data_IF_613881218847
#
_entry.id   IF_613881218847
#
_cell.length_a   1.000
_cell.length_b   1.000
_cell.length_c   1.000
_cell.angle_alpha   90.00
_cell.angle_beta   90.00
_cell.angle_gamma   90.00
#
_symmetry.space_group_name_H-M   'P 1'
#
loop_
_entity.id
_entity.type
_entity.pdbx_description
1 polymer ?
#
# COMPACT_ATOMS: atom_id res chain seq x y z
N UNK A 1 -26.71 -6.04 14.28
CA UNK A 1 -25.79 -5.36 13.02
C UNK A 1 -25.24 -3.99 13.51
N UNK A 2 -25.85 -3.64 14.87
CA UNK A 2 -25.59 -2.45 15.21
C UNK A 2 -23.99 -3.14 16.87
N UNK A 3 -24.07 -3.82 17.24
CA UNK A 3 -22.69 -4.30 17.72
C UNK A 3 -21.34 -4.56 17.00
N UNK A 4 -21.50 -4.72 15.61
CA UNK A 4 -20.52 -5.18 14.92
C UNK A 4 -19.41 -3.56 14.61
N UNK A 5 -20.32 -2.13 14.49
CA UNK A 5 -19.59 -1.01 14.87
C UNK A 5 -18.84 -0.60 16.14
N UNK A 6 -19.26 -1.65 17.05
CA UNK A 6 -18.38 -0.91 18.29
C UNK A 6 -16.84 -1.55 18.88
N UNK A 7 -16.56 -1.98 17.21
CA UNK A 7 -14.96 -2.49 17.14
C UNK A 7 -14.81 -4.00 18.41
N UNK A 8 -14.10 -4.51 18.26
CA UNK A 8 -13.68 -5.84 19.22
C UNK A 8 -12.84 -4.95 20.42
N UNK A 9 -13.28 -5.06 21.63
CA UNK A 9 -12.28 -4.67 22.80
C UNK A 9 -10.42 -4.48 22.53
N UNK A 10 -9.79 -5.05 22.10
CA UNK A 10 -8.67 -5.76 21.26
C UNK A 10 -8.36 -5.17 19.89
N UNK A 11 -9.02 -3.81 19.64
CA UNK A 11 -8.65 -3.22 18.37
C UNK A 11 -7.51 -2.59 18.20
N UNK A 12 -6.89 -2.32 17.09
CA UNK A 12 -6.06 -1.59 16.90
C UNK A 12 -6.92 0.25 16.97
N UNK A 13 -5.92 0.90 16.60
CA UNK A 13 -6.33 2.64 16.19
C UNK A 13 -7.50 2.66 15.31
N UNK A 14 -8.57 3.37 15.50
CA UNK A 14 -10.20 3.81 14.87
C UNK A 14 -9.60 4.68 14.36
N UNK A 15 -8.97 5.72 14.10
CA UNK A 15 -8.72 7.31 13.48
C UNK A 15 -8.17 7.46 12.26
N UNK A 16 -8.99 7.03 11.27
CA UNK A 16 -8.60 7.34 9.85
C UNK A 16 -8.36 8.62 9.43
N UNK A 17 -7.53 8.86 8.28
CA UNK A 17 -6.88 10.40 7.80
C UNK A 17 -8.89 11.05 7.07
N UNK A 18 -9.27 12.27 7.72
CA UNK A 18 -10.07 12.64 7.31
C UNK A 18 -9.86 13.62 5.68
N UNK A 19 -9.21 13.56 5.08
CA UNK A 19 -8.69 13.96 3.96
C UNK A 19 -7.44 13.77 3.54
N UNK A 20 -7.31 14.01 1.95
CA UNK A 20 -5.90 14.07 1.54
C UNK A 20 -5.69 15.42 1.91
N UNK A 21 -4.24 15.41 2.08
CA UNK A 21 -3.43 16.75 2.49
C UNK A 21 -3.48 17.47 0.67
N UNK A 22 -3.54 19.21 0.89
CA UNK A 22 -3.31 19.61 -0.21
C UNK A 22 -2.19 19.61 -0.93
N UNK A 23 -1.99 19.56 -2.24
CA UNK A 23 -1.01 19.37 -3.37
C UNK A 23 0.17 20.46 -2.97
N UNK A 24 1.42 20.95 -2.17
CA UNK A 24 1.90 21.82 -1.48
C UNK A 24 2.29 22.76 -3.41
N UNK A 25 2.87 23.42 -3.35
CA UNK A 25 3.59 24.48 -4.77
C UNK A 25 4.84 23.64 -5.04
N UNK A 26 5.73 23.41 -5.90
CA UNK A 26 7.26 22.87 -6.27
C UNK A 26 6.88 21.57 -5.55
N UNK A 27 6.07 20.50 -5.70
CA UNK A 27 6.23 19.37 -5.01
C UNK A 27 5.54 18.35 -6.40
N UNK A 28 5.79 17.34 -5.98
CA UNK A 28 5.54 16.03 -7.07
C UNK A 28 5.25 15.09 -6.01
N UNK A 29 4.09 14.86 -6.51
CA UNK A 29 3.03 13.43 -5.62
C UNK A 29 2.69 12.51 -6.62
N UNK A 30 2.83 10.91 -5.90
CA UNK A 30 2.92 9.59 -6.57
C UNK A 30 1.48 9.46 -5.83
N UNK A 31 0.69 8.60 -6.47
CA UNK A 31 -0.72 8.04 -6.34
C UNK A 31 -1.06 6.77 -6.58
N UNK A 32 -0.98 6.07 -5.99
CA UNK A 32 -1.06 4.79 -6.88
C UNK A 32 -2.79 3.97 -6.03
N UNK A 33 -3.57 3.14 -6.73
CA UNK A 33 -4.33 2.42 -6.48
C UNK A 33 -4.30 0.66 -6.88
N UNK A 34 -4.80 -0.30 -5.91
CA UNK A 34 -4.88 -1.77 -6.41
C UNK A 34 -6.25 -1.89 -6.00
N UNK A 35 -7.31 -1.62 -7.02
CA UNK A 35 -8.61 -2.70 -6.71
C UNK A 35 -8.62 -4.19 -6.81
N UNK A 36 -9.10 -5.00 -5.69
CA UNK A 36 -9.33 -6.44 -6.09
C UNK A 36 -10.27 -7.19 -6.07
N UNK A 37 -10.86 -7.97 -6.83
CA UNK A 37 -12.07 -8.72 -6.74
C UNK A 37 -12.03 -9.86 -7.30
N UNK A 38 -13.15 -10.53 -6.69
CA UNK A 38 -12.76 -12.26 -6.27
C UNK A 38 -12.87 -12.44 -5.04
N UNK A 39 -12.34 -11.38 -4.45
CA UNK A 39 -12.12 -11.95 -2.66
C UNK A 39 -12.58 -12.73 -1.54
N UNK A 40 -14.40 -12.72 -1.71
CA UNK A 40 -15.45 -13.53 -1.28
C UNK A 40 -15.07 -14.95 -1.48
N UNK A 41 -15.00 -15.53 -2.61
CA UNK A 41 -14.65 -16.47 -3.10
C UNK A 41 -13.21 -17.03 -2.65
N UNK A 42 -12.86 -18.81 -2.14
CA UNK A 42 -11.61 -18.54 -1.62
C UNK A 42 -10.48 -19.46 -2.96
N UNK A 43 -11.74 -19.76 -3.87
CA UNK A 43 -11.44 -20.57 -5.16
C UNK A 43 -11.94 -19.52 -6.31
N UNK A 44 -11.06 -20.01 -7.37
CA UNK A 44 -11.47 -18.97 -8.73
C UNK A 44 -10.77 -17.74 -8.80
N UNK A 45 -10.79 -17.19 -9.84
CA UNK A 45 -10.00 -15.94 -10.47
C UNK A 45 -9.65 -14.99 -9.50
N UNK A 46 -8.61 -14.35 -8.85
CA UNK A 46 -8.42 -13.35 -8.36
C UNK A 46 -7.79 -12.11 -9.40
N UNK A 47 -8.73 -10.29 -9.52
CA UNK A 47 -8.04 -10.19 -10.24
C UNK A 47 -7.72 -8.82 -9.51
N UNK A 48 -6.18 -8.03 -10.05
CA UNK A 48 -5.72 -7.15 -9.01
C UNK A 48 -5.91 -6.14 -10.00
N UNK A 49 -6.39 -4.79 -10.05
CA UNK A 49 -6.55 -3.96 -10.97
C UNK A 49 -5.44 -2.44 -10.12
N UNK A 50 -4.28 -2.54 -10.61
CA UNK A 50 -3.60 -1.11 -10.22
C UNK A 50 -3.37 -0.17 -11.37
N UNK A 51 -3.89 1.03 -11.02
CA UNK A 51 -3.28 2.40 -11.03
C UNK A 51 -2.55 3.26 -10.45
N UNK A 52 -1.79 3.83 -11.01
CA UNK A 52 -0.82 4.91 -10.53
C UNK A 52 -0.58 6.33 -11.80
N UNK A 53 -0.24 7.49 -10.67
CA UNK A 53 -0.04 8.26 -11.75
C UNK A 53 1.35 9.17 -10.67
N UNK A 54 2.06 9.66 -11.28
CA UNK A 54 3.09 10.86 -10.68
C UNK A 54 2.60 12.34 -11.29
N UNK A 55 2.32 13.38 -10.31
CA UNK A 55 1.88 14.71 -10.78
C UNK A 55 2.92 15.55 -9.94
N UNK A 56 3.56 16.69 -10.84
CA UNK A 56 3.99 17.75 -10.34
C UNK A 56 3.15 18.92 -10.18
N UNK A 57 3.28 19.27 -9.18
CA UNK A 57 2.42 20.90 -8.60
C UNK A 57 3.55 21.98 -8.98
N UNK A 58 3.21 22.98 -9.95
CA UNK A 58 4.43 23.80 -10.15
C UNK A 58 3.96 25.03 -9.04
N UNK A 59 4.97 25.84 -9.25
CA UNK A 59 4.97 27.02 -8.21
C UNK A 59 3.52 27.92 -8.10
N UNK A 60 2.48 27.81 -8.99
CA UNK A 60 1.31 28.31 -9.33
C UNK A 60 0.44 27.82 -8.64
N UNK A 61 1.06 26.25 -8.22
CA UNK A 61 -0.42 25.41 -7.84
C UNK A 61 -0.82 24.70 -8.71
N UNK A 62 -0.31 25.02 -10.30
CA UNK A 62 -0.95 23.82 -11.27
C UNK A 62 -0.51 22.74 -10.89
N UNK A 63 -1.13 21.48 -11.83
CA UNK A 63 -0.84 20.30 -11.49
C UNK A 63 -0.54 19.65 -13.24
N UNK A 64 0.38 19.44 -12.94
CA UNK A 64 1.11 18.34 -14.50
C UNK A 64 1.22 16.88 -14.06
N UNK A 65 1.00 16.15 -15.04
CA UNK A 65 1.27 14.69 -14.96
C UNK A 65 2.07 14.42 -15.99
N UNK A 66 2.95 13.94 -14.91
CA UNK A 66 4.21 13.13 -15.63
C UNK A 66 4.08 11.96 -16.21
N UNK A 67 3.60 11.06 -15.43
CA UNK A 67 3.29 9.79 -16.29
C UNK A 67 1.95 9.02 -15.19
N UNK A 68 1.34 8.09 -16.37
CA UNK A 68 0.59 7.10 -15.41
C UNK A 68 0.71 6.00 -16.39
N UNK A 69 0.14 5.14 -15.28
CA UNK A 69 0.21 3.21 -15.39
C UNK A 69 -1.02 2.50 -14.71
N UNK A 70 -1.27 1.76 -15.52
CA UNK A 70 -2.43 0.58 -15.67
C UNK A 70 -1.50 -0.65 -15.30
N UNK A 71 -1.75 -1.76 -14.55
CA UNK A 71 -1.56 -2.99 -14.03
C UNK A 71 -2.26 -3.84 -13.95
N UNK A 72 -3.24 -4.91 -14.58
CA UNK A 72 -4.09 -5.95 -14.16
C UNK A 72 -2.97 -7.25 -13.93
N UNK A 73 -3.49 -7.63 -13.21
CA UNK A 73 -2.46 -9.14 -12.38
C UNK A 73 -3.78 -10.08 -12.16
N UNK A 74 -3.90 -11.22 -12.98
CA UNK A 74 -5.05 -11.96 -12.31
C UNK A 74 -4.23 -13.44 -11.98
N UNK A 75 -5.01 -13.70 -10.70
CA UNK A 75 -4.05 -14.70 -9.62
C UNK A 75 -4.95 -15.92 -9.93
N UNK A 76 -4.05 -16.87 -10.03
CA UNK A 76 -4.72 -18.76 -10.08
C UNK A 76 -4.36 -18.74 -8.49
N UNK A 77 -5.74 -19.60 -7.63
CA UNK A 77 -5.73 -19.61 -6.50
C UNK A 77 -6.15 -21.52 -6.30
N UNK A 78 -6.40 -22.10 -7.11
CA UNK A 78 -6.40 -23.54 -7.41
C UNK A 78 -5.36 -24.65 -6.28
N UNK A 79 -4.22 -23.65 -6.10
CA UNK A 79 -2.91 -24.17 -5.45
C UNK A 79 -2.68 -23.22 -4.61
N UNK A 80 -1.09 -23.07 -4.61
CA UNK A 80 -0.23 -22.09 -4.05
C UNK A 80 -0.78 -20.74 -4.87
N UNK A 81 -1.22 -19.36 -4.23
CA UNK A 81 -1.16 -18.41 -5.35
C UNK A 81 -0.38 -18.29 -6.35
N UNK A 82 -0.72 -18.04 -7.79
CA UNK A 82 0.60 -17.80 -8.69
C UNK A 82 -0.14 -17.02 -9.76
N UNK A 83 0.48 -16.04 -10.38
CA UNK A 83 0.11 -15.02 -11.61
C UNK A 83 -0.44 -15.80 -13.09
N UNK A 84 -1.37 -15.40 -13.26
CA UNK A 84 -1.97 -16.58 -14.34
C UNK A 84 -2.04 -15.38 -15.65
N UNK A 85 -1.90 -13.91 -15.28
CA UNK A 85 -1.86 -13.38 -15.95
C UNK A 85 -1.45 -11.67 -16.13
N UNK A 86 -0.56 -11.31 -16.99
CA UNK A 86 -0.33 -9.39 -16.21
C UNK A 86 -0.38 -8.79 -17.93
N UNK A 87 -1.32 -7.82 -17.48
CA UNK A 87 -0.98 -7.03 -18.51
C UNK A 87 -0.97 -5.58 -17.98
N UNK A 88 -0.05 -4.61 -18.95
CA UNK A 88 0.15 -3.48 -18.41
C UNK A 88 -0.16 -1.83 -19.59
N UNK A 89 -0.21 -1.09 -18.90
CA UNK A 89 -0.39 0.23 -19.71
C UNK A 89 0.46 1.31 -19.59
N UNK A 90 1.58 1.90 -20.03
CA UNK A 90 2.34 1.51 -21.00
C UNK A 90 2.57 -0.18 -20.89
N UNK A 91 3.07 -0.94 -21.74
CA UNK A 91 3.46 -2.48 -21.87
C UNK A 91 5.05 -2.28 -20.87
N UNK A 92 5.01 -3.30 -19.84
CA UNK A 92 6.42 -3.20 -19.29
C UNK A 92 6.65 -4.78 -19.90
N UNK A 93 7.78 -4.44 -21.29
CA UNK A 93 8.72 -5.64 -21.33
C UNK A 93 9.28 -6.15 -20.10
N UNK A 94 9.09 -7.61 -20.51
CA UNK A 94 9.58 -8.23 -19.01
C UNK A 94 8.62 -9.31 -18.66
N UNK A 95 7.33 -8.55 -18.35
CA UNK A 95 6.20 -8.74 -17.32
C UNK A 95 5.48 -9.84 -17.77
N UNK A 96 6.14 -10.49 -19.00
CA UNK A 96 5.41 -12.01 -19.45
C UNK A 96 6.07 -12.87 -19.14
N UNK A 97 6.99 -12.35 -18.15
CA UNK A 97 7.96 -13.68 -16.80
C UNK A 97 7.38 -13.76 -16.20
N UNK A 98 6.60 -13.28 -15.62
CA UNK A 98 5.99 -13.45 -14.52
C UNK A 98 4.87 -14.46 -14.22
N UNK A 99 4.19 -14.68 -15.12
CA UNK A 99 3.29 -15.72 -15.58
C UNK A 99 4.01 -17.00 -15.05
N UNK A 100 3.52 -17.53 -14.15
CA UNK A 100 3.55 -18.67 -13.40
C UNK A 100 4.34 -18.69 -11.87
N UNK A 101 5.00 -17.39 -11.36
CA UNK A 101 5.62 -17.01 -10.61
C UNK A 101 4.74 -16.79 -9.52
N UNK A 102 5.01 -17.64 -8.36
CA UNK A 102 4.06 -17.66 -7.19
C UNK A 102 4.20 -16.67 -6.34
N UNK A 103 2.88 -15.53 -5.90
CA UNK A 103 2.82 -14.61 -5.11
C UNK A 103 3.39 -14.62 -3.72
N UNK A 104 3.02 -15.64 -3.04
CA UNK A 104 3.37 -16.05 -2.10
C UNK A 104 5.49 -15.80 -1.85
N UNK A 105 5.87 -15.63 -1.18
CA UNK A 105 7.76 -15.45 -0.85
C UNK A 105 8.25 -15.31 -2.21
N UNK A 106 8.96 -13.88 -2.80
CA UNK A 106 10.13 -14.06 -3.92
C UNK A 106 9.48 -13.43 -5.07
N UNK A 107 8.19 -12.91 -5.03
CA UNK A 107 7.28 -11.91 -6.09
C UNK A 107 8.28 -11.47 -6.24
N UNK A 108 8.37 -10.57 -5.70
CA UNK A 108 8.86 -9.07 -5.08
C UNK A 108 10.57 -9.34 -6.23
N UNK A 109 10.83 -10.34 -5.88
CA UNK A 109 12.53 -10.85 -6.58
C UNK A 109 12.43 -10.98 -7.90
N UNK A 110 11.39 -11.54 -8.20
CA UNK A 110 10.89 -12.36 -9.49
C UNK A 110 10.93 -10.52 -10.46
N UNK A 111 9.70 -9.67 -10.01
CA UNK A 111 9.42 -8.57 -10.86
C UNK A 111 10.39 -7.53 -10.34
N UNK A 112 11.68 -7.56 -10.07
CA UNK A 112 13.06 -6.81 -9.44
C UNK A 112 13.93 -7.74 -10.72
N UNK A 113 13.64 -9.28 -11.18
CA UNK A 113 14.83 -9.67 -12.12
C UNK A 113 14.06 -9.68 -13.49
N UNK A 114 12.44 -9.56 -13.59
CA UNK A 114 12.00 -9.06 -14.65
C UNK A 114 12.22 -7.88 -15.48
N UNK A 115 12.14 -6.87 -14.12
CA UNK A 115 11.95 -5.42 -14.69
C UNK A 115 13.18 -5.04 -14.00
N UNK A 116 14.36 -4.97 -14.32
CA UNK A 116 15.86 -4.02 -14.02
C UNK A 116 15.83 -2.86 -13.89
N UNK A 117 15.51 -2.72 -15.15
CA UNK A 117 15.19 -1.14 -15.73
C UNK A 117 14.14 -0.17 -15.06
N UNK A 118 13.32 -0.79 -14.52
CA UNK A 118 11.86 -0.17 -14.30
C UNK A 118 11.65 0.23 -12.77
N UNK A 119 12.28 -0.12 -12.08
CA UNK A 119 12.90 -0.23 -10.31
C UNK A 119 12.29 0.82 -9.73
N UNK A 120 12.04 2.12 -10.16
CA UNK A 120 11.57 3.18 -9.85
C UNK A 120 9.88 3.92 -10.59
N UNK A 121 9.95 2.47 -11.21
CA UNK A 121 8.26 3.09 -12.39
C UNK A 121 7.21 2.63 -11.72
N UNK A 122 5.88 3.36 -11.76
CA UNK A 122 4.64 3.42 -11.71
C UNK A 122 4.89 1.58 -12.02
N UNK A 123 4.75 1.39 -13.12
CA UNK A 123 4.80 -0.45 -13.21
C UNK A 123 4.75 -0.94 -12.49
N UNK A 124 6.63 -0.80 -11.58
CA UNK A 124 6.83 -1.90 -11.08
C UNK A 124 6.35 -1.53 -9.40
N UNK A 125 6.07 -0.38 -9.41
CA UNK A 125 5.40 -0.27 -8.21
C UNK A 125 3.84 -0.98 -7.82
N UNK A 126 3.35 -1.10 -8.84
CA UNK A 126 2.33 -1.59 -8.89
C UNK A 126 2.12 -3.37 -9.14
N UNK A 127 3.31 -3.92 -9.45
CA UNK A 127 3.70 -5.03 -9.50
C UNK A 127 3.90 -5.06 -7.94
N UNK A 128 5.24 -4.80 -7.37
CA UNK A 128 5.34 -4.48 -5.93
C UNK A 128 4.50 -4.85 -5.00
N UNK A 129 2.94 -4.15 -4.72
CA UNK A 129 2.18 -4.50 -4.31
C UNK A 129 0.70 -5.23 -4.23
N UNK A 130 1.46 -6.56 -5.58
CA UNK A 130 0.31 -7.60 -5.74
C UNK A 130 0.94 -8.66 -4.36
N UNK A 131 2.09 -8.94 -3.42
CA UNK A 131 2.03 -9.97 -2.54
C UNK A 131 0.95 -9.24 -1.89
N UNK A 132 0.63 -7.72 -1.12
CA UNK A 132 0.13 -6.93 -0.19
C UNK A 132 -1.50 -7.25 -0.52
N UNK A 133 -1.43 -7.36 -1.97
CA UNK A 133 -3.20 -7.36 -2.18
C UNK A 133 -3.49 -8.48 -2.11
N UNK A 134 -3.01 -9.68 -2.61
CA UNK A 134 -3.17 -11.12 -2.19
C UNK A 134 -3.46 -11.25 -1.24
N UNK A 135 -2.43 -11.14 -0.03
CA UNK A 135 -2.61 -11.40 1.47
C UNK A 135 -4.42 -10.30 2.01
N UNK A 136 -4.74 -9.20 1.54
CA UNK A 136 -5.70 -8.58 2.01
C UNK A 136 -6.98 -8.83 1.11
N UNK A 137 -6.84 -9.93 0.12
CA UNK A 137 -7.97 -10.20 -0.62
C UNK A 137 -8.77 -10.94 0.38
N UNK A 138 -8.45 -12.06 1.32
CA UNK A 138 -8.99 -12.70 1.72
C UNK A 138 -9.52 -12.25 2.99
N UNK A 139 -9.67 -10.70 3.41
CA UNK A 139 -10.37 -9.87 4.01
C UNK A 139 -12.13 -10.37 4.06
N UNK A 140 -12.71 -10.05 2.60
CA UNK A 140 -14.15 -10.30 2.53
C UNK A 140 -15.19 -11.67 2.87
N UNK A 141 -13.42 -12.81 2.87
CA UNK A 141 -13.79 -13.91 3.15
C UNK A 141 -14.37 -13.77 4.74
N UNK A 142 -13.25 -13.67 5.40
CA UNK A 142 -12.76 -13.35 6.69
C UNK A 142 -14.03 -12.78 7.52
N UNK A 143 -14.80 -11.56 7.01
CA UNK A 143 -15.36 -10.19 8.01
C UNK A 143 -17.14 -11.10 7.91
N UNK A 144 -17.86 -11.75 6.31
CA UNK A 144 -18.69 -11.60 5.81
C UNK A 144 -19.33 -13.32 6.34
N UNK A 145 -20.79 -12.69 6.95
CA UNK A 145 -21.74 -13.88 6.72
C UNK A 145 -21.38 -14.77 6.20
N UNK A 146 -21.52 -15.89 6.40
CA UNK A 146 -22.17 -17.41 5.10
C UNK A 146 -21.58 -18.74 5.78
N UNK A 147 -22.09 -19.54 5.05
CA UNK A 147 -21.53 -20.96 5.52
C UNK A 147 -19.96 -21.21 4.82
N UNK A 148 -19.32 -20.45 5.17
CA UNK A 148 -17.86 -20.42 5.30
C UNK A 148 -17.20 -21.20 6.05
N UNK A 149 -16.99 -21.91 5.22
CA UNK A 149 -16.42 -23.06 6.18
C UNK A 149 -14.96 -22.35 6.90
N UNK A 150 -14.37 -23.78 7.88
CA UNK A 150 -13.33 -23.56 8.77
C UNK A 150 -12.18 -22.36 7.68
N UNK A 151 -11.19 -22.23 8.75
CA UNK A 151 -10.61 -21.10 8.15
C UNK A 151 -9.94 -22.07 7.40
N UNK A 152 -9.28 -21.71 5.78
CA UNK A 152 -8.30 -22.64 5.58
C UNK A 152 -7.03 -22.27 6.22
N UNK A 153 -6.53 -23.61 6.79
CA UNK A 153 -5.41 -23.88 8.26
C UNK A 153 -4.19 -23.32 7.41
N UNK A 154 -3.56 -23.25 6.41
CA UNK A 154 -2.52 -23.24 6.03
C UNK A 154 -2.56 -21.43 5.93
N UNK A 155 -3.08 -20.66 6.15
CA UNK A 155 -2.95 -19.03 6.41
C UNK A 155 -2.51 -18.52 8.01
N UNK A 156 -3.10 -19.12 8.78
CA UNK A 156 -2.71 -19.05 10.13
C UNK A 156 -0.97 -19.44 10.87
N UNK A 157 -0.60 -18.94 9.93
CA UNK A 157 0.84 -18.38 10.32
C UNK A 157 1.31 -17.75 11.44
N UNK A 158 1.59 -18.14 12.53
CA UNK A 158 1.91 -16.88 13.63
C UNK A 158 3.21 -16.48 13.22
N UNK A 159 3.68 -15.44 14.23
CA UNK A 159 4.90 -14.80 13.93
C UNK A 159 5.37 -14.37 12.82
N UNK A 160 4.16 -14.18 11.80
CA UNK A 160 4.01 -13.41 10.22
C UNK A 160 4.71 -12.14 10.26
N UNK A 161 3.95 -11.55 11.63
CA UNK A 161 3.94 -9.74 11.54
C UNK A 161 3.02 -9.54 13.31
N UNK A 162 3.30 -8.01 13.13
CA UNK A 162 3.29 -7.71 14.65
C UNK A 162 1.68 -8.00 15.18
N UNK A 163 0.87 -8.19 14.30
CA UNK A 163 -0.45 -8.52 14.25
C UNK A 163 -1.02 -10.44 14.86
N UNK A 164 -0.43 -10.90 13.97
CA UNK A 164 -0.06 -12.46 13.83
C UNK A 164 0.74 -13.05 14.93
N UNK A 165 0.70 -12.37 16.08
CA UNK A 165 2.01 -12.52 17.09
C UNK A 165 1.39 -13.55 17.60
N UNK A 166 1.96 -14.98 17.97
CA UNK A 166 1.67 -16.31 18.31
C UNK A 166 0.89 -16.25 20.14
N UNK A 167 1.18 -14.83 20.81
CA UNK A 167 0.67 -14.55 21.72
C UNK A 167 -0.27 -13.12 21.73
N UNK A 168 -0.93 -12.98 20.41
CA UNK A 168 -1.72 -12.02 20.28
C UNK A 168 -3.32 -12.40 20.00
N UNK A 169 -4.08 -11.27 20.09
CA UNK A 169 -5.75 -11.25 19.90
C UNK A 169 -5.91 -12.13 18.84
N UNK A 170 -5.24 -11.78 17.65
CA UNK A 170 -5.41 -12.85 17.01
C UNK A 170 -5.91 -14.46 16.36
N UNK A 171 -4.29 -14.88 17.49
CA UNK A 171 -3.73 -16.19 17.42
C UNK A 171 -4.38 -16.93 18.49
N UNK A 172 -4.56 -16.13 19.86
CA UNK A 172 -5.32 -16.58 21.18
C UNK A 172 -6.65 -17.02 20.56
N UNK A 173 -7.59 -16.27 19.98
CA UNK A 173 -9.27 -16.52 19.11
C UNK A 173 -8.85 -17.76 18.00
N UNK A 174 -8.08 -17.79 17.36
CA UNK A 174 -7.80 -19.21 16.56
C UNK A 174 -7.61 -20.44 17.21
N UNK A 175 -7.13 -20.33 18.35
CA UNK A 175 -6.74 -21.54 19.10
C UNK A 175 -8.08 -21.99 20.56
N UNK A 176 -8.61 -20.60 20.75
CA UNK A 176 -10.07 -20.50 21.53
C UNK A 176 -11.02 -20.73 21.17
N UNK A 177 -11.67 -20.16 20.12
CA UNK A 177 -12.55 -19.97 19.37
C UNK A 177 -13.24 -20.56 18.14
N UNK A 178 -11.81 -21.27 17.70
CA UNK A 178 -11.72 -21.92 16.12
C UNK A 178 -11.94 -21.01 15.10
N UNK A 179 -11.78 -19.65 14.92
CA UNK A 179 -11.73 -18.62 14.49
C UNK A 179 -11.25 -17.55 14.64
N UNK A 180 -10.92 -15.90 13.80
CA UNK A 180 -10.70 -14.97 13.79
C UNK A 180 -11.51 -14.14 15.03
N UNK A 181 -11.57 -13.59 15.54
CA UNK A 181 -12.55 -12.46 16.05
C UNK A 181 -13.25 -11.15 15.09
N UNK A 182 -14.52 -11.10 15.14
CA UNK A 182 -15.40 -10.38 14.26
C UNK A 182 -14.02 -8.89 13.58
N UNK A 183 -13.76 -9.02 12.40
CA UNK A 183 -13.22 -7.75 12.22
C UNK A 183 -14.28 -6.44 11.97
N UNK A 184 -13.97 -5.31 12.52
CA UNK A 184 -14.81 -4.36 11.76
C UNK A 184 -14.07 -2.85 11.79
N UNK A 185 -13.87 -2.26 10.41
CA UNK A 185 -13.13 -0.74 10.10
C UNK A 185 -13.98 -0.13 10.49
N UNK A 186 -13.67 1.33 10.72
CA UNK A 186 -14.52 2.68 10.93
C UNK A 186 -14.87 2.99 9.56
N UNK A 187 -16.07 3.73 8.79
CA UNK A 187 -16.24 3.94 7.90
C UNK A 187 -15.03 4.49 7.34
N UNK A 188 -15.06 4.24 6.15
CA UNK A 188 -13.72 5.47 5.22
C UNK A 188 -14.72 6.56 4.70
N UNK A 189 -13.46 7.83 5.09
CA UNK A 189 -14.15 9.00 5.19
C UNK A 189 -13.64 9.10 3.58
N UNK A 190 -14.01 9.97 2.51
CA UNK A 190 -13.79 10.28 1.23
C UNK A 190 -12.34 11.15 1.52
N UNK A 191 -11.63 10.76 0.40
CA UNK A 191 -10.25 11.30 0.09
C UNK A 191 -10.48 12.13 -0.78
N UNK A 192 -11.25 12.05 -1.75
CA UNK A 192 -11.47 13.16 -2.53
C UNK A 192 -11.55 14.68 -1.87
N UNK A 193 -10.82 15.58 -2.74
CA UNK A 193 -10.91 16.73 -2.09
C UNK A 193 -11.77 17.29 -3.91
N UNK A 194 -13.32 18.08 -3.58
CA UNK A 194 -13.77 18.31 -4.89
C UNK A 194 -13.04 19.93 -5.18
N UNK A 195 -11.94 21.10 -4.64
CA UNK A 195 -11.64 21.44 -4.83
C UNK A 195 -10.52 21.10 -5.63
N UNK A 196 -9.73 20.02 -5.40
CA UNK A 196 -8.31 19.58 -6.03
C UNK A 196 -8.61 18.20 -6.97
N UNK A 197 -9.56 18.39 -8.23
CA UNK A 197 -9.70 16.98 -8.67
C UNK A 197 -7.71 16.14 -9.18
N UNK A 198 -6.85 16.82 -8.92
CA UNK A 198 -5.94 16.44 -9.72
C UNK A 198 -4.41 15.86 -8.02
N UNK A 199 -6.06 15.86 -6.61
CA UNK A 199 -5.40 15.09 -5.58
C UNK A 199 -4.90 13.67 -5.91
N UNK A 200 -6.06 13.16 -6.87
CA UNK A 200 -5.59 11.58 -7.08
C UNK A 200 -6.29 11.46 -8.57
N UNK A 201 -5.67 10.46 -9.24
CA UNK A 201 -5.98 9.55 -10.68
C UNK A 201 -7.85 9.38 -10.18
N UNK A 202 -8.29 9.24 -11.36
CA UNK A 202 -9.67 8.92 -11.72
C UNK A 202 -9.60 7.43 -11.23
N UNK A 203 -10.99 7.42 -10.44
CA UNK A 203 -11.74 5.94 -9.59
C UNK A 203 -12.80 5.75 -9.73
N UNK A 204 -13.17 4.56 -10.44
CA UNK A 204 -14.31 4.17 -10.47
C UNK A 204 -15.11 3.75 -8.79
N UNK A 205 -15.89 3.65 -8.34
CA UNK A 205 -17.04 3.31 -7.68
C UNK A 205 -15.92 1.90 -7.01
N UNK A 206 -15.72 0.99 -5.62
CA UNK A 206 -15.44 -0.10 -5.15
C UNK A 206 -16.67 -0.87 -5.42
N UNK A 207 -16.62 -1.74 -6.14
CA UNK A 207 -17.97 -3.30 -6.19
C UNK A 207 -17.89 -3.90 -4.47
N UNK A 208 -19.45 -3.82 -4.28
CA UNK A 208 -19.47 -4.70 -3.35
C UNK A 208 -18.23 -6.30 -3.23
N UNK A 209 -18.10 -6.12 -1.65
CA UNK A 209 -16.97 -7.16 -1.27
C UNK A 209 -15.68 -7.18 -2.60
N UNK A 210 -15.23 -5.63 -2.76
CA UNK A 210 -14.03 -5.67 -3.11
C UNK A 210 -13.37 -4.76 -1.82
N UNK A 211 -11.80 -5.37 -2.37
CA UNK A 211 -11.21 -4.54 -1.09
C UNK A 211 -10.15 -3.33 -2.44
N UNK A 212 -9.75 -2.17 -2.03
CA UNK A 212 -8.95 -1.31 -2.39
C UNK A 212 -7.78 -0.91 -1.51
N UNK A 213 -6.61 -1.01 -2.23
CA UNK A 213 -5.41 -0.62 -1.82
C UNK A 213 -5.31 1.03 -2.20
N UNK A 214 -5.08 1.63 -1.53
CA UNK A 214 -4.23 3.00 -1.48
C UNK A 214 -2.89 3.56 -1.55
N UNK A 215 -2.09 4.16 -1.70
CA UNK A 215 -1.23 4.92 -1.35
C UNK A 215 -0.69 6.36 -2.21
N UNK A 216 0.03 7.10 -0.98
CA UNK A 216 0.34 8.55 -1.95
C UNK A 216 1.37 8.61 -1.29
N UNK A 217 2.49 9.51 -2.29
CA UNK A 217 3.45 10.01 -1.59
C UNK A 217 3.91 11.17 -2.13
N UNK A 218 3.37 12.19 -1.37
CA UNK A 218 4.48 13.64 -1.63
C UNK A 218 6.14 14.07 -1.23
N UNK A 219 6.43 14.36 -2.50
CA UNK A 219 7.79 14.69 -1.87
C UNK A 219 7.96 16.43 -2.23
N UNK A 220 8.40 17.39 -1.84
CA UNK A 220 9.09 18.63 -1.19
C UNK A 220 10.03 18.84 -1.31
N UNK A 221 11.10 19.63 -2.01
CA UNK A 221 12.27 19.81 -1.82
C UNK A 221 12.98 21.18 -1.29
N UNK A 222 13.45 21.45 0.05
CA UNK A 222 13.94 22.66 0.68
C UNK A 222 15.41 22.14 1.80
N UNK A 223 15.66 23.22 1.36
CA UNK A 223 17.41 23.65 1.97
C UNK A 223 18.13 22.22 2.21
N UNK A 224 18.39 21.66 1.25
CA UNK A 224 19.21 20.72 0.92
C UNK A 224 18.72 19.17 1.46
N UNK A 225 17.23 19.50 1.99
CA UNK A 225 16.57 18.10 2.45
C UNK A 225 15.30 17.82 1.16
N UNK A 226 14.41 16.73 1.14
CA UNK A 226 13.64 16.37 0.59
C UNK A 226 12.89 15.58 1.80
N UNK A 227 11.72 16.25 2.01
CA UNK A 227 10.50 16.02 3.01
C UNK A 227 9.50 15.20 1.92
N UNK A 228 9.03 13.75 2.84
CA UNK A 228 8.20 13.30 2.28
C UNK A 228 7.19 13.05 3.52
N UNK A 229 5.70 12.95 2.81
CA UNK A 229 4.46 12.66 3.30
C UNK A 229 3.32 11.46 2.46
N UNK A 230 4.03 10.82 3.27
CA UNK A 230 3.38 9.19 2.54
C UNK A 230 2.12 8.63 3.21
N UNK A 231 1.51 8.00 2.48
CA UNK A 231 0.05 7.35 3.18
C UNK A 231 -0.19 6.15 2.93
N UNK A 232 -0.99 5.00 3.68
CA UNK A 232 -1.15 3.69 2.94
C UNK A 232 -2.57 3.54 3.32
N UNK A 233 -3.75 3.02 2.71
CA UNK A 233 -5.13 2.72 3.13
C UNK A 233 -5.42 0.95 2.45
N UNK A 234 -5.79 0.12 3.08
CA UNK A 234 -6.99 -0.74 2.59
C UNK A 234 -7.87 -0.57 3.08
N UNK A 235 -9.26 -0.43 2.09
CA UNK A 235 -10.43 -0.65 2.33
C UNK A 235 -11.44 -1.71 2.08
N UNK A 236 -12.47 -1.99 2.03
CA UNK A 236 -13.75 -3.27 2.05
C UNK A 236 -14.72 -2.66 1.56
N UNK A 237 -15.34 -2.92 0.82
CA UNK A 237 -16.71 -3.10 0.92
C UNK A 237 -17.76 -3.84 1.20
N UNK A 238 -18.50 -3.75 2.47
CA UNK A 238 -19.37 -4.75 2.96
C UNK A 238 -20.61 -5.24 1.97
N UNK A 239 -21.89 -6.25 2.43
CA UNK A 239 -22.81 -6.54 1.78
C UNK A 239 -24.01 -5.62 1.36
N UNK A 240 -23.69 -4.34 2.25
CA UNK A 240 -24.41 -3.05 1.96
C UNK A 240 -24.02 -2.27 1.44
N UNK A 241 -22.74 -1.98 1.05
CA UNK A 241 -22.41 -1.03 0.22
C UNK A 241 -21.67 -0.22 0.71
N UNK A 242 -21.07 -0.53 2.04
CA UNK A 242 -20.01 0.89 3.13
C UNK A 242 -18.93 0.16 3.36
N UNK A 243 -18.42 1.21 2.89
CA UNK A 243 -16.87 1.52 2.74
C UNK A 243 -15.94 1.67 4.00
N UNK A 244 -15.11 0.85 4.20
CA UNK A 244 -14.45 0.78 6.00
C UNK A 244 -13.20 0.27 5.70
N UNK A 245 -12.17 0.93 6.12
CA UNK A 245 -11.04 1.02 6.78
C UNK A 245 -10.88 -0.32 7.31
N UNK A 246 -9.90 -0.98 6.29
CA UNK A 246 -8.77 -1.99 7.58
C UNK A 246 -7.32 -1.73 7.95
N UNK A 247 -6.83 -1.45 7.39
CA UNK A 247 -5.34 -0.69 7.18
C UNK A 247 -5.01 0.38 7.36
N UNK A 248 -4.62 1.81 7.92
CA UNK A 248 -4.07 2.63 7.43
C UNK A 248 -3.04 3.25 8.20
N UNK A 249 -1.79 3.92 7.64
CA UNK A 249 -0.59 4.19 8.11
C UNK A 249 -0.88 5.69 7.59
N UNK A 250 0.44 6.81 8.35
CA UNK A 250 0.83 8.05 7.61
C UNK A 250 2.30 7.43 8.01
N UNK A 251 3.04 8.26 7.34
CA UNK A 251 4.51 8.17 6.64
C UNK A 251 5.18 9.80 6.67
N UNK A 252 5.96 10.36 7.90
CA UNK A 252 6.62 11.02 7.45
C UNK A 252 8.00 10.65 7.35
N UNK A 253 9.06 11.45 5.99
CA UNK A 253 10.25 11.21 6.33
C UNK A 253 11.20 12.44 5.98
N UNK A 254 12.11 12.69 6.72
CA UNK A 254 12.97 13.80 5.81
C UNK A 254 14.32 13.25 5.30
N UNK A 255 15.02 13.47 4.04
CA UNK A 255 16.07 13.13 3.48
C UNK A 255 17.13 13.74 3.26
N UNK A 256 18.33 13.38 3.14
CA UNK A 256 19.13 14.27 2.94
C UNK A 256 19.54 14.30 1.35
N UNK A 257 19.36 15.55 0.32
CA UNK A 257 19.07 15.76 -0.79
C UNK A 257 20.34 15.27 -1.66
N UNK A 258 21.66 15.30 -0.73
CA UNK A 258 22.76 14.97 -1.48
C UNK A 258 22.96 13.65 -1.49
N UNK A 259 22.99 12.96 -0.43
CA UNK A 259 22.97 11.43 -0.16
C UNK A 259 22.14 11.04 -0.65
N UNK A 260 20.74 11.10 -0.37
CA UNK A 260 19.77 9.97 -0.30
C UNK A 260 19.63 9.18 0.74
N UNK A 261 20.39 9.68 1.95
CA UNK A 261 20.00 9.17 3.18
C UNK A 261 18.85 9.64 3.94
N UNK A 262 18.60 8.62 4.58
CA UNK A 262 17.48 9.25 5.46
C UNK A 262 17.38 9.28 6.53
N UNK A 263 17.09 10.95 7.12
CA UNK A 263 17.99 11.40 8.08
C UNK A 263 16.61 11.60 9.79
N UNK A 264 15.20 11.24 8.67
CA UNK A 264 14.55 11.13 9.57
C UNK A 264 12.89 10.40 9.38
N UNK A 265 12.27 9.80 10.58
CA UNK A 265 11.47 8.59 9.60
C UNK A 265 10.44 8.30 11.03
N UNK A 266 9.09 8.62 10.47
CA UNK A 266 8.22 8.31 11.76
C UNK A 266 6.99 7.72 10.62
N UNK A 267 6.22 6.67 11.06
CA UNK A 267 4.85 5.78 10.87
C UNK A 267 3.98 6.00 11.84
N UNK A 268 2.74 6.47 11.27
CA UNK A 268 1.87 7.22 11.91
C UNK A 268 0.74 5.85 11.74
N UNK A 269 0.50 4.90 12.95
CA UNK A 269 -0.49 3.73 12.98
C UNK A 269 -2.01 4.92 12.74
N UNK A 270 -2.96 4.77 11.95
CA UNK A 270 -4.34 5.28 11.92
C UNK A 270 -5.58 4.50 12.31
N UNK A 271 -5.33 3.58 11.08
CA UNK A 271 -6.51 2.21 11.26
C UNK A 271 -5.59 0.95 11.49
N UNK A 272 -6.01 0.55 12.99
CA UNK A 272 -5.12 -0.83 12.61
C UNK A 272 -6.40 -2.22 12.96
N UNK A 273 -6.28 -3.54 12.58
CA UNK A 273 -6.97 -4.37 13.39
C UNK A 273 -7.21 -4.96 14.77
N UNK A 274 -5.43 -4.55 15.69
CA UNK A 274 -5.55 -5.42 16.61
C UNK A 274 -4.91 -4.42 17.28
N UNK A 275 -4.79 -4.51 18.64
CA UNK A 275 -3.99 -3.47 19.60
C UNK A 275 -2.66 -3.71 19.35
N UNK A 276 -2.06 -5.15 18.59
CA UNK A 276 -0.58 -5.67 18.78
C UNK A 276 0.34 -4.90 17.30
N UNK A 277 -0.78 -4.41 16.37
CA UNK A 277 -0.18 -4.08 15.45
C UNK A 277 0.47 -2.82 15.24
N UNK A 278 -0.18 -1.40 16.20
CA UNK A 278 0.42 -0.60 16.36
C UNK A 278 1.95 -0.58 16.49
N UNK A 279 2.47 -1.45 17.27
CA UNK A 279 3.40 -2.13 17.95
C UNK A 279 4.82 -1.83 16.61
N UNK A 280 4.55 -2.49 15.73
CA UNK A 280 5.13 -2.17 13.94
C UNK A 280 5.77 -0.56 13.67
N UNK A 281 5.07 0.17 14.18
CA UNK A 281 5.22 1.74 13.65
C UNK A 281 6.50 2.19 14.63
N UNK A 282 7.43 1.88 15.40
CA UNK A 282 8.64 1.73 15.42
C UNK A 282 9.76 1.00 14.64
N UNK A 283 9.68 0.31 14.01
CA UNK A 283 10.30 -0.28 12.91
C UNK A 283 10.65 0.14 11.84
N UNK A 284 9.96 1.15 11.60
CA UNK A 284 10.70 2.55 10.63
C UNK A 284 11.94 2.69 10.82
N UNK A 285 12.22 3.33 12.22
CA UNK A 285 13.56 3.98 12.91
C UNK A 285 14.47 3.31 12.17
N UNK A 286 14.23 2.08 11.84
CA UNK A 286 15.64 0.85 11.20
C UNK A 286 16.17 1.52 9.87
N UNK A 287 15.21 2.87 9.33
CA UNK A 287 15.53 2.95 8.17
C UNK A 287 16.70 4.03 8.44
N UNK A 288 16.57 5.27 9.60
CA UNK A 288 17.12 5.84 9.16
C UNK A 288 18.99 5.65 9.16
N UNK A 289 20.02 6.78 8.27
CA UNK A 289 21.30 6.62 8.07
C UNK A 289 21.52 5.57 6.82
N UNK A 290 19.94 5.01 6.37
CA UNK A 290 19.86 4.45 4.93
C UNK A 290 19.91 4.90 3.87
N UNK A 291 20.27 4.78 2.82
CA UNK A 291 20.10 4.97 1.40
C UNK A 291 19.00 4.59 0.90
N UNK A 292 18.12 5.57 0.49
CA UNK A 292 16.26 5.32 -0.31
C UNK A 292 16.59 4.35 -1.12
N UNK A 293 17.62 4.31 -2.14
CA UNK A 293 17.51 3.26 -2.86
C UNK A 293 17.52 2.08 -2.12
N UNK A 294 18.65 1.84 -1.14
CA UNK A 294 18.57 0.17 -0.65
C UNK A 294 17.20 0.12 0.14
N UNK A 295 16.56 0.65 0.42
CA UNK A 295 15.15 0.50 1.10
C UNK A 295 14.29 -0.83 0.68
N UNK A 296 14.16 -1.16 -0.38
CA UNK A 296 12.99 -2.12 -1.04
C UNK A 296 14.03 -3.38 -0.98
N UNK A 297 15.06 -3.41 -0.55
CA UNK A 297 16.32 -4.66 -0.39
C UNK A 297 16.13 -5.21 0.92
N UNK A 298 16.33 -3.90 1.76
CA UNK A 298 16.42 -4.11 2.66
C UNK A 298 15.10 -4.37 4.09
N UNK A 299 14.00 -3.83 3.82
CA UNK A 299 12.50 -4.11 4.31
C UNK A 299 12.73 -5.50 3.68
N UNK A 300 12.76 -5.51 2.04
CA UNK A 300 12.20 -7.57 2.12
C UNK A 300 13.79 -8.04 2.87
N UNK A 301 14.46 -7.99 3.42
CA UNK A 301 15.77 -8.69 4.03
C UNK A 301 15.36 -9.02 5.17
N UNK A 302 15.24 -7.52 6.07
CA UNK A 302 15.55 -7.58 7.04
C UNK A 302 13.61 -7.41 8.45
N UNK A 303 13.25 -5.99 7.78
CA UNK A 303 11.42 -6.45 8.21
C UNK A 303 10.57 -7.07 8.08
N UNK A 304 10.79 -8.31 8.95
CA UNK A 304 10.21 -9.96 9.29
C UNK A 304 9.68 -10.18 10.71
N UNK A 305 8.56 -10.82 10.65
CA UNK A 305 7.84 -11.77 11.93
C UNK A 305 7.96 -10.33 12.80
N UNK A 306 7.28 -10.32 14.48
CA UNK A 306 6.31 -9.61 15.00
C UNK A 306 7.09 -8.27 15.10
N UNK A 307 8.29 -8.08 14.91
CA UNK A 307 8.97 -6.53 14.95
C UNK A 307 8.71 -5.54 14.07
N UNK A 308 7.79 -6.19 12.94
CA UNK A 308 6.83 -4.79 12.36
C UNK A 308 5.93 -5.36 11.73
N UNK A 309 5.04 -4.86 10.58
CA UNK A 309 3.82 -5.10 9.97
C UNK A 309 4.20 -5.50 8.36
N UNK A 310 3.22 -6.32 7.57
CA UNK A 310 3.67 -6.38 6.19
C UNK A 310 2.93 -5.26 5.46
N UNK A 311 2.07 -4.40 6.02
CA UNK A 311 1.30 -3.58 5.74
C UNK A 311 2.44 -2.30 5.51
N UNK A 312 2.94 -2.24 7.03
CA UNK A 312 4.14 -1.24 7.08
C UNK A 312 5.04 -1.50 6.15
N UNK A 313 5.72 -2.80 6.15
CA UNK A 313 6.66 -2.72 5.44
C UNK A 313 5.91 -2.14 3.73
N UNK A 314 5.19 -2.62 3.27
CA UNK A 314 4.95 -1.92 1.78
C UNK A 314 5.07 -0.11 1.39
N UNK A 315 4.11 0.45 2.80
CA UNK A 315 4.57 1.74 3.23
C UNK A 315 5.92 2.00 2.96
N UNK A 316 6.88 1.67 3.81
CA UNK A 316 8.26 2.28 3.90
C UNK A 316 8.43 1.65 2.57
N UNK A 317 8.57 0.79 1.59
CA UNK A 317 9.24 0.20 0.28
C UNK A 317 8.77 2.05 -0.68
N UNK A 318 7.72 2.73 -0.17
CA UNK A 318 7.61 3.93 -1.40
C UNK A 318 9.01 4.39 -1.32
N UNK A 319 9.58 4.36 -0.07
CA UNK A 319 10.75 5.62 0.10
C UNK A 319 12.15 5.65 -1.10
N UNK A 320 12.01 4.08 -1.55
CA UNK A 320 12.95 3.68 -2.44
C UNK A 320 12.59 4.65 -3.82
N UNK A 321 11.51 5.20 -4.14
CA UNK A 321 11.17 6.27 -5.39
C UNK A 321 11.65 7.46 -5.56
N UNK A 322 12.18 7.78 -3.83
CA UNK A 322 11.90 8.93 -3.77
C UNK A 322 13.56 9.66 -4.73
N UNK A 323 14.82 9.21 -4.93
CA UNK A 323 15.07 9.39 -6.03
C UNK A 323 14.63 9.97 -6.93
N UNK A 324 14.30 9.13 -7.82
CA UNK A 324 13.62 9.02 -9.12
C UNK A 324 12.34 10.31 -9.18
N UNK A 325 11.61 10.50 -8.24
CA UNK A 325 10.69 11.52 -7.98
C UNK A 325 11.70 12.52 -7.63
N UNK A 326 12.59 12.88 -6.97
CA UNK A 326 13.69 14.28 -7.07
C UNK A 326 13.92 14.53 -8.32
N UNK A 327 14.68 13.62 -9.12
CA UNK A 327 15.13 14.00 -10.20
C UNK A 327 14.17 14.55 -11.14
N UNK A 328 12.82 13.69 -11.13
CA UNK A 328 10.95 14.01 -12.07
C UNK A 328 10.81 15.81 -11.43
N UNK A 329 10.92 16.18 -10.20
CA UNK A 329 11.21 17.60 -10.02
C UNK A 329 11.76 18.36 -10.08
N UNK A 330 13.06 18.11 -10.21
CA UNK A 330 14.21 18.90 -10.68
C UNK A 330 14.53 19.12 -11.91
N UNK A 331 13.63 18.55 -13.11
CA UNK A 331 13.72 18.47 -14.70
C UNK A 331 12.45 18.85 -14.61
N UNK A 332 11.35 19.25 -14.15
CA UNK A 332 10.43 20.33 -14.36
C UNK A 332 10.53 22.00 -13.39
N UNK A 333 11.15 21.64 -12.50
CA UNK A 333 11.15 23.39 -11.33
C UNK A 333 12.32 24.13 -12.72
N UNK A 334 13.01 23.23 -13.03
CA UNK A 334 13.88 24.24 -14.02
C UNK A 334 13.38 24.70 -15.54
N UNK A 335 12.12 23.82 -16.20
CA UNK A 335 12.00 24.42 -17.46
C UNK A 335 10.06 25.47 -16.81
N UNK A 336 10.22 25.82 -15.95
CA UNK A 336 9.00 26.67 -15.68
C UNK A 336 9.44 27.96 -15.21
N UNK A 337 11.05 27.98 -15.02
CA UNK A 337 11.47 28.67 -14.63
C UNK A 337 11.80 30.05 -15.77
N UNK A 338 11.13 31.01 -16.40
CA UNK A 338 11.76 32.04 -16.63
C UNK A 338 13.23 32.47 -16.83
N UNK A 339 13.71 32.26 -18.02
CA UNK A 339 14.83 32.56 -18.16
C UNK A 339 14.91 34.34 -18.10
N UNK A 340 15.37 34.84 -16.81
CA UNK A 340 15.48 36.15 -16.35
C UNK A 340 16.61 36.22 -17.13
N UNK A 341 16.54 37.37 -17.94
CA UNK A 341 18.07 38.35 -19.05
C UNK A 341 18.04 39.35 -18.38
#
# INVERSE_FOLDING_TARGET
MAMIRAGHPGHGPRIPAAATPRRRPDSIRRTSTVDIAGGRELTGPLVLRGRGRDLVTDPTGAGLELARAAVEVEIDRAGRPAVARVTADPPLPGAEALVGAGVPGGFRRAVAAALPAETSSLGHLLLDDVPGAVIISGYAWAVEPGENGPHPGGMAQADICSGWRSDGTMMISMRTEGGLPPMAGPVAPDLADPDDPAAWHELAPLAVHGVRRRRRLDLTAHDGLLDVDAMFRDTYVDSDGDETVVHEYGLTAGIDAATFTVVTVAAQPRVLPWVECPLAGASADRLVGTDVRAVRGLVGGAFRGISTCTHLNDLLRSLGDVEALAAALGKNVGAVRPVSL
#
